data_IF_025742991405
#
_entry.id   IF_025742991405
#
_cell.length_a   1.000
_cell.length_b   1.000
_cell.length_c   1.000
_cell.angle_alpha   90.00
_cell.angle_beta   90.00
_cell.angle_gamma   90.00
#
_symmetry.space_group_name_H-M   'P 1'
#
loop_
_entity.id
_entity.type
_entity.pdbx_description
1 polymer ?
#
# COMPACT_ATOMS: atom_id res chain seq x y z
N UNK A 1 15.05 -6.62 -10.91
CA UNK A 1 13.66 -5.85 -11.62
C UNK A 1 12.72 -5.54 -10.54
N UNK A 2 12.78 -5.73 -9.55
CA UNK A 2 12.23 -5.41 -8.22
C UNK A 2 11.72 -3.96 -8.12
N UNK A 3 13.30 -2.93 -8.28
CA UNK A 3 13.39 -2.23 -7.91
C UNK A 3 12.93 -1.47 -9.34
N UNK A 4 12.71 -1.73 -10.40
CA UNK A 4 11.69 -1.37 -11.84
C UNK A 4 10.75 -1.29 -11.20
N UNK A 5 9.53 -2.51 -10.71
CA UNK A 5 8.56 -2.33 -10.76
C UNK A 5 8.17 -1.83 -9.55
N UNK A 6 9.12 -1.38 -8.49
CA UNK A 6 8.95 -0.70 -7.19
C UNK A 6 9.00 0.98 -7.49
N UNK A 7 9.44 1.42 -8.27
CA UNK A 7 9.88 2.86 -9.08
C UNK A 7 8.14 3.32 -9.95
N UNK A 8 7.97 2.35 -10.62
CA UNK A 8 6.93 2.70 -11.70
C UNK A 8 5.34 2.33 -11.23
N UNK A 9 5.46 1.64 -9.84
CA UNK A 9 3.73 1.15 -9.74
C UNK A 9 3.90 -0.50 -10.57
N UNK A 10 4.49 -0.99 -11.01
CA UNK A 10 4.54 -2.15 -11.78
C UNK A 10 4.83 -3.21 -11.20
N UNK A 11 4.11 -4.63 -12.10
CA UNK A 11 4.24 -5.70 -11.08
C UNK A 11 5.45 -6.58 -11.45
N UNK A 12 6.31 -7.43 -10.97
CA UNK A 12 7.26 -8.14 -11.40
C UNK A 12 6.92 -9.83 -11.25
N UNK A 13 7.27 -10.96 -11.75
CA UNK A 13 6.98 -12.45 -11.29
C UNK A 13 8.15 -13.33 -12.02
N UNK A 14 8.71 -13.79 -11.23
CA UNK A 14 9.54 -14.98 -11.52
C UNK A 14 9.15 -16.34 -12.45
N UNK A 15 9.20 -16.27 -13.48
CA UNK A 15 8.93 -17.25 -14.24
C UNK A 15 9.15 -18.40 -14.78
N UNK A 16 9.29 -20.15 -13.90
CA UNK A 16 10.34 -20.68 -14.50
C UNK A 16 10.24 -21.68 -15.53
N UNK A 17 10.25 -20.95 -16.60
CA UNK A 17 10.55 -21.60 -17.83
C UNK A 17 9.30 -22.20 -18.47
N UNK A 18 8.11 -22.03 -17.88
CA UNK A 18 6.85 -22.88 -18.02
C UNK A 18 5.82 -22.24 -18.85
N UNK A 19 6.06 -21.89 -20.03
CA UNK A 19 5.41 -20.63 -21.17
C UNK A 19 4.22 -20.88 -20.76
N UNK A 20 3.29 -21.86 -20.80
CA UNK A 20 1.97 -21.86 -20.48
C UNK A 20 1.63 -21.17 -19.33
N UNK A 21 2.33 -20.68 -18.18
CA UNK A 21 1.76 -19.91 -16.90
C UNK A 21 2.22 -18.83 -17.62
N UNK A 22 3.06 -17.86 -18.50
CA UNK A 22 3.40 -17.16 -18.95
C UNK A 22 2.21 -15.73 -19.80
N UNK A 23 1.71 -17.20 -21.00
CA UNK A 23 0.70 -16.63 -21.58
C UNK A 23 -0.33 -16.59 -20.90
N UNK A 24 -0.64 -17.57 -19.60
CA UNK A 24 -2.36 -17.21 -19.14
C UNK A 24 -2.34 -15.61 -18.12
N UNK A 25 -1.08 -15.61 -17.59
CA UNK A 25 -0.18 -14.51 -17.23
C UNK A 25 -0.83 -13.39 -17.96
N UNK A 26 -0.29 -13.17 -19.23
CA UNK A 26 -0.05 -12.29 -20.22
C UNK A 26 -1.45 -12.27 -20.22
N UNK A 27 -2.10 -12.96 -20.26
CA UNK A 27 -3.90 -12.89 -20.75
C UNK A 27 -4.68 -11.85 -19.25
N UNK A 28 -4.11 -12.30 -18.46
CA UNK A 28 -4.76 -11.19 -17.54
C UNK A 28 -4.54 -9.73 -16.95
N UNK A 29 -3.38 -9.82 -18.09
CA UNK A 29 -3.38 -7.86 -18.09
C UNK A 29 -3.82 -7.10 -19.20
N UNK A 30 -4.57 -8.07 -19.66
CA UNK A 30 -6.00 -7.33 -20.61
C UNK A 30 -7.26 -6.92 -20.09
N UNK A 31 -7.45 -7.37 -18.85
CA UNK A 31 -8.49 -7.21 -17.96
C UNK A 31 -8.29 -6.12 -16.78
N UNK A 32 -8.68 -4.93 -16.71
CA UNK A 32 -8.42 -4.16 -15.57
C UNK A 32 -9.74 -3.32 -15.21
N UNK A 33 -10.16 -4.30 -14.43
CA UNK A 33 -11.99 -3.74 -13.55
C UNK A 33 -11.80 -2.47 -12.74
N UNK A 34 -10.97 -1.93 -12.86
CA UNK A 34 -10.37 -0.60 -11.72
C UNK A 34 -9.17 -0.08 -11.84
N UNK A 35 -9.31 1.24 -12.11
CA UNK A 35 -7.81 2.28 -12.01
C UNK A 35 -8.24 3.20 -10.98
N UNK A 36 -7.22 3.71 -10.67
CA UNK A 36 -7.14 4.77 -9.73
C UNK A 36 -7.53 4.90 -8.22
N UNK A 37 -7.83 3.28 -7.77
CA UNK A 37 -8.16 3.16 -6.97
C UNK A 37 -7.28 3.59 -5.78
N UNK A 38 -7.62 4.33 -4.46
CA UNK A 38 -7.38 4.86 -3.11
C UNK A 38 -8.04 4.58 -2.23
N UNK A 39 -7.02 3.95 -1.38
CA UNK A 39 -7.27 3.62 0.19
C UNK A 39 -6.48 4.33 1.16
N UNK A 40 -7.69 4.87 1.87
CA UNK A 40 -7.46 5.73 2.72
C UNK A 40 -7.67 5.21 3.77
N UNK A 41 -6.22 5.68 5.05
CA UNK A 41 -6.41 5.37 6.17
C UNK A 41 -6.23 6.18 7.03
N UNK A 42 -7.07 6.02 8.27
CA UNK A 42 -7.05 6.97 9.52
C UNK A 42 -6.89 6.38 10.69
N UNK A 43 -6.01 6.66 11.03
CA UNK A 43 -5.77 6.49 12.54
C UNK A 43 -6.47 7.35 14.19
N UNK A 44 -7.03 6.51 14.95
CA UNK A 44 -7.47 6.88 16.11
C UNK A 44 -6.41 8.56 16.63
N UNK A 45 -6.89 8.80 17.33
CA UNK A 45 -6.43 9.66 18.50
C UNK A 45 -5.56 9.09 19.80
N UNK A 46 -4.08 9.41 19.19
CA UNK A 46 -3.25 8.46 19.94
C UNK A 46 -2.28 7.69 19.25
N UNK A 47 -3.07 7.19 17.93
CA UNK A 47 -1.63 6.34 17.04
C UNK A 47 -1.47 7.53 16.09
N UNK A 48 -0.38 6.92 15.38
CA UNK A 48 0.48 6.98 14.19
C UNK A 48 0.44 6.16 13.17
N UNK A 49 0.33 6.13 12.11
CA UNK A 49 0.51 5.67 10.58
C UNK A 49 2.23 5.65 10.19
N UNK A 50 2.68 4.79 11.19
CA UNK A 50 4.73 4.53 10.38
C UNK A 50 4.63 4.67 9.22
N UNK A 51 5.33 5.56 8.48
CA UNK A 51 5.65 4.88 7.01
C UNK A 51 7.27 5.95 6.60
N UNK A 52 7.70 4.87 5.95
CA UNK A 52 8.88 5.75 4.89
C UNK A 52 8.51 6.25 4.35
N UNK A 53 7.44 6.71 3.31
CA UNK A 53 6.70 7.59 2.54
C UNK A 53 5.91 8.30 3.39
N UNK A 54 6.14 9.47 3.41
CA UNK A 54 5.97 11.06 4.40
C UNK A 54 4.66 10.81 4.43
N UNK A 55 4.01 10.83 5.56
CA UNK A 55 2.49 11.41 5.59
C UNK A 55 1.87 12.33 5.30
N UNK A 56 1.07 12.23 4.31
CA UNK A 56 0.59 13.74 3.65
C UNK A 56 -0.12 14.71 4.43
N UNK A 57 -0.49 14.34 5.58
CA UNK A 57 -0.72 15.43 6.52
C UNK A 57 0.32 16.21 7.96
N UNK A 58 1.54 16.22 7.57
CA UNK A 58 2.36 16.25 8.42
C UNK A 58 1.91 15.86 10.06
N UNK A 59 1.37 15.16 10.09
CA UNK A 59 0.51 14.96 11.49
C UNK A 59 0.82 13.32 11.31
N UNK A 60 0.92 12.21 10.58
CA UNK A 60 1.12 10.95 10.70
C UNK A 60 0.27 10.29 10.74
N UNK A 61 -1.16 10.94 10.72
CA UNK A 61 -2.67 10.31 11.01
C UNK A 61 -3.19 9.48 10.45
N UNK A 62 -3.24 10.29 8.46
CA UNK A 62 -3.69 9.58 7.86
C UNK A 62 -2.57 9.45 6.52
N UNK A 63 -3.00 8.29 5.94
CA UNK A 63 -1.84 7.84 5.14
C UNK A 63 -3.35 6.99 3.61
N UNK A 64 -2.55 7.72 2.53
CA UNK A 64 -3.53 6.92 1.36
C UNK A 64 -2.46 6.01 0.44
N UNK A 65 -2.90 4.88 0.41
CA UNK A 65 -2.60 3.54 -0.23
C UNK A 65 -2.84 3.86 -2.23
N UNK A 66 -2.24 4.32 -2.62
CA UNK A 66 -2.42 5.00 -4.11
C UNK A 66 -2.28 3.07 -5.29
N UNK A 67 -3.11 2.77 -5.90
CA UNK A 67 -2.95 1.84 -6.90
C UNK A 67 -3.47 2.12 -8.17
N UNK A 68 -2.93 1.93 -9.48
CA UNK A 68 -3.13 2.60 -10.30
C UNK A 68 -4.09 1.32 -11.32
N UNK A 69 -3.44 0.03 -11.25
CA UNK A 69 -3.99 -0.71 -11.53
C UNK A 69 -4.22 -2.00 -11.11
N UNK A 70 -5.71 -2.07 -10.69
CA UNK A 70 -6.55 -3.27 -10.26
C UNK A 70 -6.61 -4.80 -11.39
N UNK A 71 -6.15 -5.42 -11.30
CA UNK A 71 -6.33 -6.45 -12.94
C UNK A 71 -7.62 -7.51 -12.05
N UNK A 72 -8.24 -8.00 -13.04
CA UNK A 72 -9.06 -9.26 -12.75
C UNK A 72 -9.11 -10.43 -11.61
N UNK A 73 -9.19 -10.54 -10.61
CA UNK A 73 -8.96 -11.35 -10.24
C UNK A 73 -7.88 -11.58 -9.09
N UNK A 74 -7.09 -10.34 -9.35
CA UNK A 74 -5.41 -10.28 -8.71
C UNK A 74 -6.24 -10.07 -7.26
N UNK A 75 -5.50 -10.19 -6.20
CA UNK A 75 -5.37 -9.92 -4.44
C UNK A 75 -3.99 -8.70 -4.41
N UNK A 76 -4.57 -8.23 -3.97
CA UNK A 76 -3.30 -7.21 -2.97
C UNK A 76 -3.42 -6.90 -1.67
N UNK A 77 -2.31 -7.69 -0.89
CA UNK A 77 -2.02 -7.46 0.99
C UNK A 77 -1.52 -5.95 0.80
N UNK A 78 -1.40 -5.65 1.89
CA UNK A 78 -0.88 -4.55 2.42
C UNK A 78 -0.22 -4.67 4.04
N UNK A 79 1.08 -4.13 4.79
CA UNK A 79 1.15 -4.27 5.58
C UNK A 79 1.31 -2.63 6.17
N UNK A 80 0.45 -2.16 7.41
CA UNK A 80 0.61 -1.01 7.75
C UNK A 80 1.14 -1.07 9.31
N UNK A 81 2.00 -0.34 9.25
CA UNK A 81 2.80 -0.15 10.85
C UNK A 81 2.04 0.78 11.60
N UNK A 82 1.80 0.86 12.83
CA UNK A 82 0.76 2.14 13.81
C UNK A 82 2.21 2.19 14.98
N UNK A 83 2.65 3.57 14.86
CA UNK A 83 3.31 3.78 16.58
C UNK A 83 2.06 4.54 17.19
N UNK A 84 2.27 4.46 18.93
CA UNK A 84 1.45 4.46 19.75
C UNK A 84 1.85 6.19 20.67
N UNK A 85 1.11 6.90 20.70
CA UNK A 85 2.10 7.85 21.12
C UNK A 85 1.48 7.95 22.68
N UNK A 86 2.55 8.04 24.06
CA UNK A 86 2.37 7.91 25.17
C UNK A 86 0.94 9.24 25.46
N UNK A 87 0.08 8.49 26.23
CA UNK A 87 -0.47 9.68 27.24
C UNK A 87 0.42 10.88 27.96
N UNK A 88 0.35 12.29 27.29
CA UNK A 88 0.79 13.16 28.46
C UNK A 88 -0.44 12.87 29.62
N UNK A 89 0.93 12.66 29.98
CA UNK A 89 -0.08 12.54 31.72
C UNK A 89 -0.32 14.59 31.91
N UNK A 90 -1.94 14.87 32.20
CA UNK A 90 -1.95 15.76 32.36
C UNK A 90 -1.27 15.80 33.88
N UNK A 91 -0.02 17.02 34.22
CA UNK A 91 0.27 17.55 35.32
C UNK A 91 -0.31 18.18 36.04
N UNK A 92 -1.66 17.95 37.15
CA UNK A 92 -2.33 18.20 37.52
C UNK A 92 -0.65 19.48 38.87
N UNK A 93 -1.09 20.16 38.66
CA UNK A 93 -1.05 21.71 39.17
C UNK A 93 -1.60 21.48 40.63
N UNK A 94 -1.50 21.04 41.78
CA UNK A 94 -1.84 21.32 43.16
C UNK A 94 -1.39 23.36 43.44
#
# INVERSE_FOLDING_TARGET
>A
MKHIADKTSGTYSFANYDLRKVKDACALFTSVPATSVAITLMAHDGALLSSDEKSSDGGGRSAAIRIDNMYAGEKKNFIVYLALQPRRSASRSS
#
